data_IF_517195633581
#
_entry.id   IF_517195633581
#
_cell.length_a   1.000
_cell.length_b   1.000
_cell.length_c   1.000
_cell.angle_alpha   90.00
_cell.angle_beta   90.00
_cell.angle_gamma   90.00
#
_symmetry.space_group_name_H-M   'P 1'
#
loop_
_entity.id
_entity.type
_entity.pdbx_description
1 polymer ?
#
# COMPACT_ATOMS: atom_id res chain seq x y z
N UNK A 1 -31.64 -18.18 38.02
CA UNK A 1 -31.16 -18.45 36.82
C UNK A 1 -29.66 -18.41 36.66
N UNK A 2 -28.75 -17.90 37.11
CA UNK A 2 -27.27 -18.10 36.46
C UNK A 2 -26.78 -18.95 37.56
N UNK A 3 -27.08 -19.50 38.91
CA UNK A 3 -26.99 -20.40 39.77
C UNK A 3 -27.18 -21.48 39.24
N UNK A 4 -28.39 -21.83 38.49
CA UNK A 4 -28.42 -23.20 38.38
C UNK A 4 -27.87 -23.97 36.54
N UNK A 5 -27.76 -22.63 35.95
CA UNK A 5 -26.72 -23.48 34.50
C UNK A 5 -25.63 -22.82 34.50
N UNK A 6 -25.00 -23.04 35.32
CA UNK A 6 -23.25 -22.20 35.23
C UNK A 6 -22.47 -21.95 33.95
N UNK A 7 -22.62 -23.58 33.43
CA UNK A 7 -22.06 -23.87 32.43
C UNK A 7 -22.69 -23.13 31.11
N UNK A 8 -23.85 -23.04 30.82
CA UNK A 8 -25.04 -22.42 30.01
C UNK A 8 -24.35 -21.06 30.25
N UNK A 9 -24.77 -20.19 31.06
CA UNK A 9 -23.92 -18.34 31.10
C UNK A 9 -22.53 -18.65 30.99
N UNK A 10 -21.43 -19.23 31.32
CA UNK A 10 -20.88 -19.13 30.86
C UNK A 10 -20.31 -18.91 29.25
N UNK A 11 -20.64 -20.02 28.44
CA UNK A 11 -20.89 -20.20 27.17
C UNK A 11 -21.94 -18.82 26.49
N UNK A 12 -22.55 -18.50 27.06
CA UNK A 12 -23.01 -17.70 26.25
C UNK A 12 -22.34 -16.10 26.38
N UNK A 13 -21.52 -15.71 27.82
CA UNK A 13 -20.69 -15.19 28.08
C UNK A 13 -19.20 -15.07 26.92
N UNK A 14 -18.87 -16.44 26.70
CA UNK A 14 -17.82 -16.66 25.93
C UNK A 14 -18.02 -16.25 24.56
N UNK A 15 -19.50 -16.40 24.26
CA UNK A 15 -19.88 -16.53 22.83
C UNK A 15 -20.25 -15.03 22.52
N UNK A 16 -20.82 -14.70 23.18
CA UNK A 16 -20.54 -13.00 22.75
C UNK A 16 -19.55 -12.12 23.00
N UNK A 17 -18.51 -12.39 24.06
CA UNK A 17 -17.03 -11.49 23.92
C UNK A 17 -16.47 -12.27 23.24
N UNK A 18 -16.57 -13.46 22.59
CA UNK A 18 -15.94 -13.26 21.03
C UNK A 18 -16.47 -12.86 19.84
N UNK A 19 -18.12 -13.18 19.83
CA UNK A 19 -18.52 -12.35 19.32
C UNK A 19 -17.86 -10.55 18.46
N UNK A 20 -17.84 -9.96 19.87
CA UNK A 20 -17.94 -8.57 20.29
C UNK A 20 -16.34 -8.50 19.39
N UNK A 21 -15.54 -9.10 19.77
CA UNK A 21 -14.12 -9.27 19.67
C UNK A 21 -13.76 -9.26 17.90
N UNK A 22 -14.67 -10.22 17.06
CA UNK A 22 -14.44 -10.46 16.05
C UNK A 22 -15.11 -9.29 15.25
N UNK A 23 -16.13 -8.50 15.58
CA UNK A 23 -16.84 -7.56 15.04
C UNK A 23 -15.92 -5.80 15.07
N UNK A 24 -15.43 -5.86 16.06
CA UNK A 24 -14.17 -4.82 16.45
C UNK A 24 -13.04 -5.19 15.49
N UNK A 25 -12.27 -6.19 15.50
CA UNK A 25 -11.27 -6.60 14.45
C UNK A 25 -11.40 -5.89 12.67
N UNK A 26 -12.45 -6.57 12.26
CA UNK A 26 -13.67 -6.47 11.41
C UNK A 26 -13.28 -4.77 11.06
N UNK A 27 -14.34 -4.07 12.38
CA UNK A 27 -13.77 -2.41 11.89
C UNK A 27 -12.47 -2.37 12.02
N UNK A 28 -11.71 -2.30 12.89
CA UNK A 28 -10.35 -1.85 13.02
C UNK A 28 -9.85 -2.18 11.36
N UNK A 29 -9.72 -3.57 11.00
CA UNK A 29 -9.25 -3.91 9.91
C UNK A 29 -9.55 -2.81 8.52
N UNK A 30 -10.82 -2.79 8.69
CA UNK A 30 -11.41 -2.04 7.60
C UNK A 30 -10.82 -0.55 7.79
N UNK A 31 -11.04 0.05 8.90
CA UNK A 31 -10.41 1.73 8.91
C UNK A 31 -9.11 1.75 8.78
N UNK A 32 -8.35 1.03 8.89
CA UNK A 32 -6.95 0.89 8.60
C UNK A 32 -6.67 0.73 7.17
N UNK A 33 -7.73 -0.10 6.25
CA UNK A 33 -7.33 -0.06 4.90
C UNK A 33 -7.75 1.25 4.22
N UNK A 34 -8.93 2.09 4.71
CA UNK A 34 -9.89 3.30 4.36
C UNK A 34 -9.58 4.37 4.77
N UNK A 35 -8.76 4.44 5.74
CA UNK A 35 -8.50 5.62 6.08
C UNK A 35 -7.06 6.30 5.85
N UNK A 36 -6.88 7.57 5.76
CA UNK A 36 -5.88 8.58 5.09
C UNK A 36 -4.93 8.34 6.23
N UNK A 37 -3.70 8.32 6.19
CA UNK A 37 -2.95 8.64 7.02
C UNK A 37 -1.39 9.30 6.56
N UNK A 38 -0.61 9.39 7.12
CA UNK A 38 0.98 10.15 6.48
C UNK A 38 1.20 9.16 6.44
N UNK A 39 2.44 8.80 5.12
CA UNK A 39 2.37 9.42 4.14
C UNK A 39 1.30 9.66 3.15
N UNK A 40 0.43 8.23 3.21
CA UNK A 40 -0.86 8.34 2.00
C UNK A 40 -1.88 9.37 2.38
N UNK A 41 -1.89 10.16 2.79
CA UNK A 41 -3.42 11.50 3.18
C UNK A 41 -4.57 11.28 2.12
N UNK A 42 -4.19 11.11 0.78
CA UNK A 42 -5.60 10.55 -0.27
C UNK A 42 -5.48 9.37 -0.80
N UNK A 43 -5.29 8.51 0.22
CA UNK A 43 -5.77 6.96 0.36
C UNK A 43 -6.86 6.96 -0.22
N UNK A 44 -8.16 7.59 0.25
CA UNK A 44 -9.23 7.11 0.06
C UNK A 44 -9.74 7.37 -1.93
N UNK A 45 -9.03 8.23 -2.36
CA UNK A 45 -9.10 8.65 -4.02
C UNK A 45 -7.76 8.41 -4.42
N UNK A 46 -6.64 7.55 -4.31
CA UNK A 46 -5.79 6.99 -4.90
C UNK A 46 -5.97 5.94 -5.27
N UNK A 47 -5.41 5.48 -6.83
CA UNK A 47 -5.76 4.00 -7.46
C UNK A 47 -4.54 3.58 -7.40
N UNK A 48 -4.27 2.25 -7.03
CA UNK A 48 -2.70 1.39 -7.72
C UNK A 48 -2.76 0.27 -8.49
N UNK A 49 -1.96 0.67 -9.28
CA UNK A 49 -2.09 -0.34 -10.50
C UNK A 49 -1.33 -1.20 -10.53
N UNK A 50 -1.40 -2.15 -9.84
CA UNK A 50 0.29 -3.03 -10.01
C UNK A 50 0.08 -4.47 -10.85
N UNK A 51 -0.85 -4.89 -11.47
CA UNK A 51 -0.70 -6.05 -12.17
C UNK A 51 -1.04 -5.30 -13.56
N UNK A 52 -0.46 -5.82 -14.79
CA UNK A 52 -1.01 -5.85 -16.10
C UNK A 52 -1.16 -7.51 -16.40
N UNK A 53 -2.23 -7.18 -17.32
CA UNK A 53 -2.42 -8.43 -18.01
C UNK A 53 -1.99 -8.01 -19.64
N UNK A 54 -1.78 -9.06 -20.55
CA UNK A 54 -1.69 -9.36 -21.71
C UNK A 54 -2.47 -9.86 -22.61
N UNK A 55 -3.32 -9.39 -23.43
CA UNK A 55 -4.31 -10.28 -24.43
C UNK A 55 -4.40 -9.60 -25.52
N UNK A 56 -4.01 -11.37 -26.54
CA UNK A 56 -4.07 -11.25 -27.70
C UNK A 56 -4.81 -12.26 -28.65
N UNK A 57 -5.46 -11.35 -29.28
CA UNK A 57 -6.94 -12.64 -30.08
C UNK A 57 -7.89 -13.32 -29.02
N UNK A 58 -8.04 -12.90 -28.13
CA UNK A 58 -8.94 -13.11 -26.94
C UNK A 58 -7.90 -14.23 -25.96
N UNK A 59 -6.65 -14.56 -26.05
CA UNK A 59 -6.47 -15.03 -25.23
C UNK A 59 -5.39 -14.26 -24.37
N UNK A 60 -5.33 -15.17 -22.84
CA UNK A 60 -4.71 -14.54 -21.71
C UNK A 60 -2.63 -14.61 -22.16
N UNK A 61 -2.22 -13.54 -22.50
CA UNK A 61 -0.83 -14.49 -22.73
C UNK A 61 0.14 -13.76 -21.07
N UNK A 62 -0.43 -14.01 -19.84
CA UNK A 62 0.70 -13.53 -18.48
C UNK A 62 -0.27 -12.27 -17.88
N UNK A 63 0.24 -12.21 -16.88
CA UNK A 63 0.15 -11.24 -16.30
C UNK A 63 1.52 -10.96 -15.35
N UNK A 64 2.13 -9.59 -15.31
CA UNK A 64 3.13 -9.00 -14.76
C UNK A 64 2.98 -7.34 -13.98
N UNK A 65 4.02 -6.87 -13.61
CA UNK A 65 4.00 -5.85 -13.76
C UNK A 65 3.81 -4.73 -15.00
N UNK A 66 3.35 -4.02 -14.80
CA UNK A 66 3.61 -2.71 -15.47
C UNK A 66 4.52 -2.40 -16.53
N UNK A 67 5.05 -2.70 -17.64
CA UNK A 67 6.33 -1.88 -18.24
C UNK A 67 5.89 -0.52 -18.32
N UNK A 68 7.18 0.09 -18.43
CA UNK A 68 7.78 1.96 -18.30
C UNK A 68 7.17 2.31 -19.39
N UNK A 69 7.01 1.54 -20.44
CA UNK A 69 6.23 2.08 -21.81
C UNK A 69 5.05 2.01 -21.91
N UNK A 70 4.38 0.81 -21.12
CA UNK A 70 2.99 1.33 -20.88
C UNK A 70 2.53 2.13 -19.77
N UNK A 71 3.45 2.65 -19.21
CA UNK A 71 2.96 3.81 -18.06
C UNK A 71 2.98 4.61 -18.64
N UNK A 72 4.09 4.82 -19.94
CA UNK A 72 4.64 6.66 -20.58
C UNK A 72 3.30 6.49 -21.48
N UNK A 73 2.74 5.39 -22.22
CA UNK A 73 2.28 5.72 -22.91
C UNK A 73 0.29 5.42 -23.41
N UNK A 74 -0.22 4.96 -21.67
CA UNK A 74 -1.20 4.95 -21.57
C UNK A 74 -1.80 5.51 -19.91
N UNK A 75 -1.03 6.03 -19.03
CA UNK A 75 -0.95 6.29 -17.81
C UNK A 75 -0.89 7.52 -17.59
N UNK A 76 0.65 8.12 -18.60
CA UNK A 76 0.65 9.55 -18.09
C UNK A 76 -0.17 10.41 -18.84
N UNK A 77 -0.72 9.92 -20.07
CA UNK A 77 -1.60 11.04 -21.24
C UNK A 77 -2.56 11.45 -20.44
N UNK A 78 -3.28 10.34 -19.21
CA UNK A 78 -4.38 10.45 -18.66
C UNK A 78 -4.74 11.88 -18.02
N UNK A 79 -6.13 12.52 -18.53
CA UNK A 79 -6.82 13.92 -17.93
C UNK A 79 -7.44 13.29 -17.03
N UNK A 80 -7.88 12.44 -16.24
CA UNK A 80 -8.95 12.36 -15.75
C UNK A 80 -8.28 12.34 -14.16
N UNK A 81 -7.05 11.59 -13.91
CA UNK A 81 -6.28 11.68 -12.60
C UNK A 81 -5.70 13.23 -12.55
N UNK A 82 -6.12 13.74 -10.88
CA UNK A 82 -4.84 14.69 -10.41
C UNK A 82 -3.57 14.46 -10.77
N UNK A 83 -3.25 13.49 -10.52
CA UNK A 83 -1.74 13.55 -10.77
C UNK A 83 -1.60 11.57 -10.85
N UNK A 84 -0.37 11.26 -11.82
CA UNK A 84 -0.20 10.25 -12.03
C UNK A 84 1.14 9.74 -12.09
N UNK A 85 1.45 8.85 -10.94
CA UNK A 85 3.47 8.79 -10.45
C UNK A 85 3.27 7.01 -10.52
N UNK A 86 4.76 6.78 -10.70
CA UNK A 86 5.31 5.64 -11.21
C UNK A 86 6.00 5.04 -9.51
N UNK A 87 6.13 4.06 -9.65
CA UNK A 87 6.96 3.19 -8.21
C UNK A 87 7.59 1.81 -9.08
N UNK A 88 8.89 1.73 -9.50
CA UNK A 88 9.04 0.91 -9.99
C UNK A 88 8.81 -0.59 -8.70
N UNK A 89 9.30 -1.95 -8.78
CA UNK A 89 9.25 -3.03 -8.06
C UNK A 89 10.58 -2.70 -7.29
N UNK A 90 10.51 -3.27 -5.47
CA UNK A 90 11.43 -3.05 -4.99
C UNK A 90 12.69 -4.04 -5.15
N UNK A 91 13.82 -3.74 -4.96
CA UNK A 91 14.77 -4.46 -5.09
C UNK A 91 15.70 -3.74 -3.74
N UNK A 92 16.55 -5.88 -3.82
CA UNK A 92 17.08 -5.83 -2.46
C UNK A 92 18.54 -5.21 -2.80
N UNK A 93 19.00 -4.16 -2.40
CA UNK A 93 20.66 -3.48 -2.36
C UNK A 93 21.46 -4.08 -1.11
N UNK A 94 22.47 -4.25 -1.05
CA UNK A 94 23.15 -3.99 -0.21
C UNK A 94 24.15 -2.61 0.14
N UNK A 95 23.57 -1.13 1.23
CA UNK A 95 24.04 -0.32 1.16
C UNK A 95 24.66 0.11 2.41
N UNK A 96 25.88 0.74 2.39
CA UNK A 96 26.78 1.53 2.96
C UNK A 96 26.98 2.70 3.14
N UNK A 97 27.08 3.48 4.30
CA UNK A 97 27.34 4.97 4.71
C UNK A 97 28.85 5.38 4.30
N UNK A 98 29.33 6.11 3.51
CA UNK A 98 30.56 6.70 3.35
C UNK A 98 31.52 6.32 3.87
N UNK A 99 32.35 5.89 3.63
CA UNK A 99 33.61 5.55 5.25
C UNK A 99 33.46 4.68 5.71
N UNK A 100 31.69 3.35 6.21
CA UNK A 100 31.40 2.72 7.16
C UNK A 100 32.03 1.45 6.59
N UNK A 101 32.12 0.78 7.21
CA UNK A 101 32.86 -0.75 7.27
C UNK A 101 31.48 -1.67 7.18
N UNK A 102 30.58 -1.06 7.56
CA UNK A 102 29.04 -1.99 7.81
C UNK A 102 27.72 -1.82 6.70
N UNK A 103 27.30 -2.98 6.02
CA UNK A 103 26.60 -3.03 4.64
C UNK A 103 25.29 -3.15 5.73
N UNK A 104 24.04 -2.72 5.09
CA UNK A 104 23.00 -2.93 5.61
C UNK A 104 22.10 -3.10 4.37
N UNK A 105 20.95 -4.41 4.44
CA UNK A 105 19.92 -4.86 3.49
C UNK A 105 19.03 -3.51 3.10
N UNK A 106 18.99 -2.54 2.18
CA UNK A 106 18.27 -2.04 1.96
C UNK A 106 17.26 -2.30 0.70
N UNK A 107 15.81 -1.65 1.03
CA UNK A 107 15.16 -1.91 -0.41
C UNK A 107 14.96 -0.38 -1.08
N UNK A 108 15.00 -0.65 -2.30
CA UNK A 108 15.65 0.69 -2.92
C UNK A 108 14.16 0.61 -4.54
N UNK A 109 14.02 1.65 -4.57
CA UNK A 109 12.33 1.90 -5.66
C UNK A 109 13.13 3.08 -6.38
N UNK A 110 12.96 3.33 -7.53
CA UNK A 110 12.64 4.05 -8.66
C UNK A 110 11.42 5.09 -8.66
N UNK A 111 11.67 6.55 -8.42
CA UNK A 111 9.91 7.14 -8.37
C UNK A 111 10.00 8.22 -9.40
N UNK A 112 9.24 9.38 -9.78
CA UNK A 112 9.59 10.07 -10.67
C UNK A 112 9.42 11.09 -9.48
N UNK A 113 8.85 12.38 -9.83
CA UNK A 113 8.82 13.54 -9.21
C UNK A 113 7.25 14.10 -8.81
N UNK A 114 7.06 13.73 -9.62
CA UNK A 114 5.11 13.39 -8.84
C UNK A 114 4.94 12.88 -7.64
N UNK A 115 5.75 11.73 -7.68
CA UNK A 115 5.51 10.94 -6.55
C UNK A 115 5.46 11.84 -5.29
N UNK A 116 6.58 12.80 -4.96
CA UNK A 116 6.26 13.51 -3.64
C UNK A 116 5.03 14.46 -3.95
N UNK A 117 4.43 14.90 -4.48
CA UNK A 117 2.43 15.27 -4.80
C UNK A 117 1.74 13.93 -4.38
N UNK A 118 1.68 13.08 -4.46
CA UNK A 118 0.78 11.97 -3.95
C UNK A 118 1.19 11.32 -3.17
N UNK A 119 2.33 11.63 -2.32
CA UNK A 119 2.75 10.45 -0.80
C UNK A 119 3.44 12.14 -0.39
N UNK A 120 2.51 12.48 1.19
CA UNK A 120 3.18 13.45 1.90
C UNK A 120 4.10 13.33 2.70
N UNK A 121 5.28 13.05 2.45
CA UNK A 121 6.06 12.96 3.12
C UNK A 121 6.67 13.77 4.26
N UNK A 122 6.80 14.15 5.50
CA UNK A 122 7.54 15.36 6.46
C UNK A 122 9.10 14.81 6.08
N UNK A 123 10.00 15.93 5.49
CA UNK A 123 11.09 15.64 5.74
C UNK A 123 11.94 16.43 6.80
N UNK A 124 12.90 15.48 7.38
CA UNK A 124 13.54 16.03 8.57
C UNK A 124 14.56 17.12 8.24
N UNK A 125 15.37 16.77 6.88
CA UNK A 125 16.33 17.60 6.78
C UNK A 125 16.26 17.18 5.44
N UNK A 126 16.63 18.17 4.20
CA UNK A 126 17.17 17.98 3.00
C UNK A 126 15.70 18.33 2.01
N UNK A 127 14.72 18.07 0.95
CA UNK A 127 13.88 18.43 0.26
C UNK A 127 13.92 17.09 -0.70
N UNK A 128 12.54 17.08 -1.77
CA UNK A 128 12.33 16.21 -2.55
C UNK A 128 13.32 16.35 -3.93
N UNK A 129 13.57 15.44 -4.69
CA UNK A 129 13.98 15.97 -5.51
C UNK A 129 13.28 16.26 -6.85
N UNK A 130 13.30 17.02 -7.78
CA UNK A 130 12.51 17.49 -8.81
C UNK A 130 13.52 17.58 -9.94
N UNK A 131 12.29 17.28 -11.17
CA UNK A 131 13.00 17.31 -12.07
C UNK A 131 13.75 18.70 -12.99
N UNK A 132 15.09 18.63 -13.21
CA UNK A 132 15.87 19.94 -13.61
C UNK A 132 15.51 20.10 -15.08
#
# INVERSE_FOLDING_TARGET
MLKENKLLALISILGTALAICLIMVMVITYQVRVENYSPEDNRDRTMYVRWGGRTYKGEQYGNGYLSLRTIKECFLPLKTPEAVSFISPCRSLLASLPGGKEKKDCLMMFTDDVFWKVFNFEFISGSPYTKE
#
